data_IF_140176004745
#
_entry.id   IF_140176004745
#
_cell.length_a   1.000
_cell.length_b   1.000
_cell.length_c   1.000
_cell.angle_alpha   90.00
_cell.angle_beta   90.00
_cell.angle_gamma   90.00
#
_symmetry.space_group_name_H-M   'P 1'
#
loop_
_entity.id
_entity.type
_entity.pdbx_description
1 polymer ?
#
# COMPACT_ATOMS: atom_id res chain seq x y z
N UNK A 1 -9.64 -27.63 14.93
CA UNK A 1 -8.85 -27.50 13.99
C UNK A 1 -7.88 -26.24 14.30
N UNK A 2 -6.13 -26.30 14.02
CA UNK A 2 -4.80 -25.23 14.25
C UNK A 2 -5.18 -24.50 12.91
N UNK A 3 -5.67 -23.13 13.35
CA UNK A 3 -5.22 -22.15 12.30
C UNK A 3 -3.79 -21.97 11.72
N UNK A 4 -3.39 -22.51 10.61
CA UNK A 4 -2.39 -22.26 10.35
C UNK A 4 -2.34 -20.58 9.73
N UNK A 5 -1.12 -20.08 10.43
CA UNK A 5 -0.96 -18.35 10.30
C UNK A 5 -0.22 -18.38 8.76
N UNK A 6 -0.57 -17.14 8.46
CA UNK A 6 0.45 -17.00 6.99
C UNK A 6 1.74 -16.55 7.08
N UNK A 7 2.48 -16.70 7.19
CA UNK A 7 3.74 -16.03 6.96
C UNK A 7 3.73 -14.95 6.81
N UNK A 8 3.62 -14.27 5.39
CA UNK A 8 3.34 -13.00 4.88
C UNK A 8 2.73 -12.72 5.78
N UNK A 9 1.07 -12.19 6.75
CA UNK A 9 1.17 -11.76 7.42
C UNK A 9 1.96 -11.82 8.65
N UNK A 10 2.26 -13.01 9.33
CA UNK A 10 3.15 -13.21 10.44
C UNK A 10 4.27 -12.02 10.32
N UNK A 11 5.33 -11.67 9.11
CA UNK A 11 5.99 -10.96 8.69
C UNK A 11 5.70 -9.48 8.86
N UNK A 12 3.94 -9.43 8.78
CA UNK A 12 3.89 -8.20 8.13
C UNK A 12 3.56 -7.49 10.07
N UNK A 13 3.12 -8.17 11.04
CA UNK A 13 2.99 -7.88 11.96
C UNK A 13 4.17 -7.76 12.91
N UNK A 14 4.97 -8.31 12.67
CA UNK A 14 6.03 -8.46 13.18
C UNK A 14 6.96 -7.37 12.64
N UNK A 15 6.79 -6.39 11.40
CA UNK A 15 7.55 -5.43 11.06
C UNK A 15 6.38 -3.92 11.41
N UNK A 16 5.45 -4.31 11.47
CA UNK A 16 4.24 -3.40 12.42
C UNK A 16 5.13 -2.69 13.89
N UNK A 17 4.68 -4.20 14.27
CA UNK A 17 5.50 -4.23 16.05
C UNK A 17 6.89 -3.59 16.15
N UNK A 18 7.68 -3.63 15.20
CA UNK A 18 9.17 -3.34 15.29
C UNK A 18 9.23 -1.61 15.05
N UNK A 19 8.17 -1.50 13.67
CA UNK A 19 7.98 -0.25 13.45
C UNK A 19 7.41 0.71 15.12
N UNK A 20 6.50 0.31 15.60
CA UNK A 20 5.76 0.76 16.48
C UNK A 20 6.91 1.42 17.50
N UNK A 21 8.03 -0.36 18.24
CA UNK A 21 8.64 0.18 18.53
C UNK A 21 9.79 1.19 18.96
N UNK A 22 10.14 1.11 17.37
CA UNK A 22 11.01 2.36 16.66
C UNK A 22 10.30 3.67 16.48
N UNK A 23 9.13 3.93 16.87
CA UNK A 23 8.31 4.97 17.07
C UNK A 23 8.58 5.54 18.41
N UNK A 24 8.17 4.81 19.60
CA UNK A 24 8.68 4.53 20.95
C UNK A 24 9.93 5.22 20.89
N UNK A 25 10.72 4.73 20.51
CA UNK A 25 12.63 5.06 20.56
C UNK A 25 12.86 6.14 19.82
N UNK A 26 11.85 6.88 19.01
CA UNK A 26 12.29 8.14 18.21
C UNK A 26 11.42 9.41 19.41
N UNK A 27 10.38 8.70 20.11
CA UNK A 27 10.01 9.39 21.69
C UNK A 27 10.92 9.72 22.41
N UNK A 28 11.96 8.57 22.88
CA UNK A 28 13.07 8.71 23.49
C UNK A 28 13.91 9.50 23.46
N UNK A 29 14.45 9.48 22.03
CA UNK A 29 15.58 10.17 21.81
C UNK A 29 14.98 11.86 21.44
N UNK A 30 13.78 11.95 21.30
CA UNK A 30 12.95 13.51 20.91
C UNK A 30 13.15 14.17 22.45
N UNK A 31 12.61 13.24 23.83
CA UNK A 31 13.24 13.98 25.13
C UNK A 31 14.86 13.58 25.53
N UNK A 32 16.00 13.40 24.50
CA UNK A 32 17.38 13.28 25.22
C UNK A 32 17.33 12.46 25.86
N UNK A 33 16.73 11.37 25.86
CA UNK A 33 17.11 10.05 26.58
C UNK A 33 18.55 9.11 25.93
N UNK A 34 18.50 8.98 24.52
CA UNK A 34 18.99 8.24 23.71
C UNK A 34 19.78 8.75 22.75
N UNK A 35 20.74 8.73 22.04
CA UNK A 35 21.42 8.78 21.04
C UNK A 35 20.38 8.53 19.32
N UNK A 36 20.03 9.70 18.43
CA UNK A 36 19.62 9.18 17.28
C UNK A 36 20.40 8.50 16.29
N UNK A 37 19.44 7.07 15.91
CA UNK A 37 20.03 6.07 14.83
C UNK A 37 20.14 7.13 13.88
N UNK A 38 21.00 7.01 12.74
CA UNK A 38 21.17 7.16 11.34
C UNK A 38 19.96 6.58 10.39
N UNK A 39 19.47 8.20 9.70
CA UNK A 39 17.88 7.29 8.65
C UNK A 39 17.01 7.02 9.68
N UNK A 40 16.58 6.68 10.98
CA UNK A 40 15.74 6.89 11.83
C UNK A 40 14.25 7.30 11.22
N UNK A 41 14.22 8.21 10.16
CA UNK A 41 12.84 8.64 9.89
C UNK A 41 12.74 7.63 8.12
N UNK A 42 13.87 7.46 7.79
CA UNK A 42 13.72 6.11 6.53
C UNK A 42 13.30 5.21 7.25
N UNK A 43 13.54 4.40 7.74
CA UNK A 43 13.67 3.31 8.86
C UNK A 43 12.05 3.35 9.30
N UNK A 44 11.65 4.33 9.79
CA UNK A 44 10.25 4.06 10.33
C UNK A 44 9.15 4.03 9.05
N UNK A 45 9.45 4.62 7.59
CA UNK A 45 8.71 4.77 6.94
C UNK A 45 8.73 3.39 6.35
N UNK A 46 9.84 2.73 6.13
CA UNK A 46 10.19 1.38 5.12
C UNK A 46 9.82 -0.15 6.29
N UNK A 47 9.93 0.51 7.84
CA UNK A 47 9.03 -0.68 8.67
C UNK A 47 7.48 -1.00 8.42
N UNK A 48 7.00 0.42 7.99
CA UNK A 48 5.54 -0.04 7.78
C UNK A 48 4.92 0.08 6.20
N UNK A 49 6.35 0.37 5.20
CA UNK A 49 5.45 0.48 4.03
C UNK A 49 5.97 -0.77 3.32
N UNK A 50 7.33 -1.18 3.03
CA UNK A 50 8.44 -2.62 3.10
C UNK A 50 7.77 -3.32 4.02
N UNK A 51 7.93 -3.01 4.94
CA UNK A 51 8.26 -4.50 5.99
C UNK A 51 6.61 -4.58 6.43
N UNK A 52 5.49 -4.12 6.46
CA UNK A 52 4.19 -4.48 7.15
C UNK A 52 3.61 -4.54 5.78
N UNK A 53 3.18 -3.56 5.25
CA UNK A 53 1.91 -3.15 3.83
C UNK A 53 2.46 -4.06 2.43
N UNK A 54 3.60 -4.10 2.55
CA UNK A 54 4.38 -4.91 1.00
C UNK A 54 3.76 -6.31 1.67
N UNK A 55 4.58 -6.72 2.62
CA UNK A 55 4.44 -8.21 2.95
C UNK A 55 3.11 -8.60 3.59
N UNK A 56 1.96 -8.22 3.73
CA UNK A 56 0.66 -8.03 3.91
C UNK A 56 -0.05 -8.47 2.26
N UNK A 57 0.13 -7.27 1.51
CA UNK A 57 -0.05 -7.34 0.23
C UNK A 57 0.70 -8.42 -0.76
N UNK A 58 2.12 -8.73 -0.48
CA UNK A 58 2.31 -9.93 -1.08
C UNK A 58 1.34 -10.92 -0.69
N UNK A 59 1.55 -11.22 0.79
CA UNK A 59 0.04 -12.26 1.07
C UNK A 59 -1.20 -12.90 0.25
N UNK A 60 -1.75 -11.36 0.03
CA UNK A 60 -3.37 -11.04 0.24
C UNK A 60 -3.47 -11.04 -1.44
N UNK A 61 -2.38 -10.41 -2.23
CA UNK A 61 -2.87 -9.87 -3.45
C UNK A 61 -3.24 -11.43 -4.62
N UNK A 62 -2.40 -12.73 -4.28
CA UNK A 62 -3.19 -13.19 -5.62
C UNK A 62 -4.76 -13.49 -5.11
N UNK A 63 -4.76 -13.97 -4.06
CA UNK A 63 -6.51 -14.46 -3.15
C UNK A 63 -7.55 -13.38 -3.63
N UNK A 64 -6.86 -11.85 -3.57
CA UNK A 64 -7.53 -10.92 -3.97
C UNK A 64 -8.19 -10.97 -5.36
N UNK A 65 -7.17 -11.64 -6.31
CA UNK A 65 -7.35 -11.13 -7.76
C UNK A 65 -8.21 -12.77 -8.10
N UNK A 66 -8.10 -13.63 -7.07
CA UNK A 66 -8.63 -14.77 -7.53
C UNK A 66 -10.24 -14.70 -7.02
N UNK A 67 -10.50 -14.09 -5.99
CA UNK A 67 -11.62 -13.87 -4.76
C UNK A 67 -13.04 -13.26 -6.48
N UNK A 68 -11.86 -11.88 -7.31
CA UNK A 68 -13.15 -11.56 -7.87
C UNK A 68 -12.63 -11.70 -9.62
N UNK A 69 -11.84 -12.35 -9.54
CA UNK A 69 -11.72 -13.31 -10.88
C UNK A 69 -12.58 -14.88 -11.14
N UNK A 70 -13.11 -15.49 -9.86
CA UNK A 70 -13.62 -16.60 -10.24
C UNK A 70 -12.86 -17.44 -10.49
N UNK A 71 -11.45 -17.60 -10.38
CA UNK A 71 -10.11 -18.34 -10.89
C UNK A 71 -10.07 -19.27 -9.84
N UNK A 72 -10.48 -20.62 -9.90
CA UNK A 72 -9.68 -21.89 -8.60
C UNK A 72 -8.26 -21.80 -8.92
N UNK A 73 -7.56 -21.52 -10.39
CA UNK A 73 -5.59 -21.16 -10.07
C UNK A 73 -5.36 -20.65 -9.20
N UNK A 74 -4.32 -21.42 -8.39
CA UNK A 74 -3.62 -21.12 -7.16
C UNK A 74 -2.19 -21.10 -7.80
N UNK A 75 -1.44 -20.19 -6.97
CA UNK A 75 -0.02 -20.01 -7.08
C UNK A 75 0.22 -21.63 -6.37
N UNK A 76 1.76 -22.01 -6.67
CA UNK A 76 2.34 -23.10 -6.43
C UNK A 76 3.10 -22.97 -5.20
N UNK A 77 2.94 -23.67 -3.99
CA UNK A 77 3.64 -23.29 -2.76
C UNK A 77 5.49 -22.76 -2.89
N UNK A 78 5.82 -23.72 -3.72
CA UNK A 78 7.37 -23.45 -4.24
C UNK A 78 7.52 -21.39 -4.63
N UNK A 79 6.87 -21.31 -4.96
CA UNK A 79 6.38 -20.05 -5.46
C UNK A 79 6.37 -19.01 -4.58
N UNK A 80 5.39 -19.34 -3.79
CA UNK A 80 5.06 -18.42 -2.88
C UNK A 80 5.93 -18.15 -1.52
N UNK A 81 6.41 -19.61 -0.97
CA UNK A 81 7.80 -19.96 -0.20
C UNK A 81 8.97 -19.12 -0.94
N UNK A 82 9.56 -18.88 -1.85
CA UNK A 82 10.77 -18.29 -2.53
C UNK A 82 9.95 -17.00 -3.14
N UNK A 83 9.20 -16.44 -2.35
CA UNK A 83 8.59 -14.80 -2.68
C UNK A 83 8.68 -14.52 -1.48
N UNK A 84 8.32 -15.27 -0.42
CA UNK A 84 8.42 -14.57 0.91
C UNK A 84 9.94 -14.82 1.43
N UNK A 85 10.65 -15.95 1.27
CA UNK A 85 12.18 -16.38 1.17
C UNK A 85 13.02 -14.61 0.91
N UNK A 86 12.92 -14.48 -0.66
CA UNK A 86 13.69 -13.03 -1.45
C UNK A 86 13.19 -12.30 -0.24
N UNK A 87 11.41 -11.77 0.02
CA UNK A 87 11.25 -10.80 0.65
C UNK A 87 11.87 -10.70 1.98
N UNK A 88 12.57 -11.74 2.68
CA UNK A 88 12.28 -11.65 4.51
C UNK A 88 14.08 -11.98 3.99
N UNK A 89 15.01 -12.19 3.34
CA UNK A 89 15.86 -12.02 3.04
C UNK A 89 16.61 -10.65 2.60
N UNK A 90 15.58 -9.79 1.77
CA UNK A 90 15.94 -8.89 1.40
C UNK A 90 16.16 -7.22 2.44
N UNK A 91 14.76 -8.08 2.44
CA UNK A 91 13.97 -6.44 3.58
C UNK A 91 15.31 -6.14 4.53
N UNK A 92 15.78 -7.45 5.72
CA UNK A 92 16.41 -6.98 6.46
C UNK A 92 17.43 -6.82 5.76
N UNK A 93 18.55 -7.12 4.90
CA UNK A 93 19.78 -6.63 3.96
C UNK A 93 19.55 -5.34 3.93
N UNK A 94 18.39 -4.85 3.08
CA UNK A 94 18.53 -3.75 2.95
C UNK A 94 18.44 -2.02 4.56
N UNK A 95 17.69 -3.15 5.29
CA UNK A 95 17.42 -2.16 6.67
C UNK A 95 19.16 -2.25 6.98
N UNK A 96 19.57 -3.52 7.33
CA UNK A 96 20.93 -3.53 7.64
C UNK A 96 22.03 -2.72 6.72
N UNK A 97 21.83 -2.62 5.41
CA UNK A 97 22.63 -1.95 4.44
C UNK A 97 22.39 -0.18 4.52
N UNK A 98 21.02 0.39 5.22
CA UNK A 98 20.68 1.37 5.17
C UNK A 98 20.83 2.59 6.51
N UNK A 99 21.25 1.43 7.46
CA UNK A 99 21.61 1.66 8.57
C UNK A 99 23.39 1.80 9.06
N UNK A 100 24.31 1.30 8.30
CA UNK A 100 24.89 1.06 8.57
C UNK A 100 25.86 2.01 7.30
N UNK A 101 24.82 2.20 6.58
CA UNK A 101 25.45 3.42 5.32
C UNK A 101 26.53 2.60 4.28
N UNK A 102 25.81 0.80 4.04
CA UNK A 102 26.68 0.60 2.95
C UNK A 102 25.91 0.56 1.76
N UNK A 103 26.05 0.96 0.72
CA UNK A 103 24.95 1.34 -0.69
C UNK A 103 25.08 -0.20 -1.19
N UNK A 104 26.11 -0.69 -0.97
CA UNK A 104 26.91 -2.35 -1.88
C UNK A 104 25.29 -3.31 -0.89
N UNK A 105 25.12 -3.45 0.52
CA UNK A 105 24.68 -3.71 1.19
C UNK A 105 23.46 -3.39 0.75
N UNK A 106 22.84 -2.10 0.99
CA UNK A 106 21.32 -2.06 0.31
C UNK A 106 21.03 -2.40 -0.89
N UNK A 107 21.94 -2.45 -2.20
CA UNK A 107 21.79 -2.63 -3.36
C UNK A 107 21.60 -4.09 -3.22
N UNK A 108 21.93 -4.92 -2.54
CA UNK A 108 21.78 -6.50 -2.38
C UNK A 108 20.43 -6.66 -1.61
N UNK A 109 20.48 -6.33 -0.80
CA UNK A 109 18.84 -6.46 0.14
C UNK A 109 17.77 -5.83 -0.49
N UNK A 110 18.12 -4.97 -2.19
CA UNK A 110 17.18 -4.59 -2.43
C UNK A 110 16.91 -5.23 -4.01
N UNK A 111 17.89 -5.89 -4.10
CA UNK A 111 17.77 -6.46 -5.42
C UNK A 111 16.98 -8.11 -4.93
N UNK A 112 16.94 -8.65 -4.13
CA UNK A 112 16.26 -9.54 -3.50
C UNK A 112 14.92 -9.29 -3.15
N UNK A 113 14.42 -7.55 -2.77
CA UNK A 113 12.99 -7.38 -2.72
C UNK A 113 12.45 -7.38 -4.20
N UNK A 114 13.58 -6.77 -5.29
CA UNK A 114 12.98 -6.78 -6.69
C UNK A 114 12.74 -8.01 -7.29
N UNK A 115 13.38 -9.24 -6.73
CA UNK A 115 13.19 -10.36 -7.48
C UNK A 115 11.89 -11.19 -6.89
N UNK A 116 11.53 -10.78 -5.56
CA UNK A 116 10.52 -11.33 -4.90
C UNK A 116 9.07 -10.45 -5.61
N UNK A 117 9.64 -9.02 -5.43
CA UNK A 117 8.21 -8.25 -6.65
C UNK A 117 8.27 -8.80 -8.17
N UNK A 118 9.25 -8.96 -8.82
CA UNK A 118 9.12 -9.61 -10.18
C UNK A 118 8.26 -11.02 -10.32
N UNK A 119 8.96 -11.64 -9.23
CA UNK A 119 8.12 -13.12 -8.92
C UNK A 119 6.69 -12.85 -8.55
N UNK A 120 6.05 -11.95 -7.57
CA UNK A 120 4.73 -11.81 -7.35
C UNK A 120 3.91 -10.90 -8.42
N UNK A 121 4.60 -10.22 -9.88
CA UNK A 121 4.43 -9.86 -10.69
C UNK A 121 3.43 -10.99 -11.78
N UNK A 122 4.85 -11.60 -11.96
CA UNK A 122 4.36 -12.94 -12.66
C UNK A 122 3.22 -13.68 -12.08
N UNK A 123 3.25 -13.95 -10.78
CA UNK A 123 2.40 -14.69 -10.48
C UNK A 123 0.90 -14.39 -11.04
N UNK A 124 0.59 -13.06 -10.13
CA UNK A 124 -0.71 -11.74 -10.63
C UNK A 124 -1.05 -12.08 -12.26
N UNK A 125 -0.04 -11.98 -13.04
CA UNK A 125 -0.35 -12.25 -14.48
C UNK A 125 -0.64 -13.52 -14.52
N UNK A 126 -0.01 -14.59 -14.60
CA UNK A 126 -0.29 -15.46 -14.70
C UNK A 126 -1.81 -16.21 -14.52
N UNK A 127 -2.11 -15.71 -13.08
CA UNK A 127 -3.43 -16.00 -12.41
C UNK A 127 -4.72 -15.25 -13.78
N UNK A 128 -4.12 -13.56 -13.85
CA UNK A 128 -4.66 -13.00 -14.49
C UNK A 128 -5.29 -13.10 -16.00
N UNK A 129 -4.14 -14.25 -17.03
CA UNK A 129 -4.50 -14.54 -18.15
C UNK A 129 -5.96 -15.33 -18.33
N UNK A 130 -6.57 -15.86 -17.69
CA UNK A 130 -8.70 -15.97 -17.64
C UNK A 130 -9.39 -14.67 -17.41
N UNK A 131 -10.06 -14.58 -18.13
CA UNK A 131 -10.34 -13.38 -18.22
C UNK A 131 -11.90 -13.63 -17.29
N UNK A 132 -12.31 -12.55 -16.29
CA UNK A 132 -13.42 -12.10 -15.74
C UNK A 132 -12.98 -10.65 -14.62
N UNK A 133 -14.02 -10.44 -14.94
CA UNK A 133 -14.45 -8.91 -13.57
C UNK A 133 -13.40 -7.48 -14.38
N UNK A 134 -14.22 -6.90 -14.04
CA UNK A 134 -13.71 -5.40 -14.09
C UNK A 134 -12.46 -4.77 -12.54
N UNK A 135 -12.81 -5.35 -11.74
CA UNK A 135 -12.22 -5.36 -10.47
C UNK A 135 -10.42 -5.77 -10.41
N UNK A 136 -10.53 -6.93 -11.33
CA UNK A 136 -9.21 -7.95 -11.29
C UNK A 136 -7.98 -6.93 -11.98
N UNK A 137 -8.50 -5.89 -13.07
CA UNK A 137 -7.58 -4.87 -13.64
C UNK A 137 -6.76 -3.82 -12.30
N UNK A 138 -7.32 -3.58 -11.55
CA UNK A 138 -6.71 -2.72 -9.95
C UNK A 138 -5.84 -3.71 -9.59
N UNK A 139 -6.16 -4.75 -9.10
CA UNK A 139 -4.86 -5.67 -8.79
C UNK A 139 -3.81 -6.11 -9.89
N UNK A 140 -3.71 -6.21 -11.62
CA UNK A 140 -2.83 -6.82 -12.11
C UNK A 140 -1.94 -5.07 -12.51
N UNK A 141 -2.64 -4.45 -12.42
CA UNK A 141 -2.28 -3.27 -12.66
C UNK A 141 -0.69 -2.35 -11.41
N UNK A 142 -1.54 -2.77 -10.62
CA UNK A 142 -0.86 -2.34 -9.16
C UNK A 142 0.48 -2.78 -9.30
N UNK A 143 0.95 -3.90 -9.06
CA UNK A 143 2.63 -4.51 -9.02
C UNK A 143 3.09 -3.34 -9.62
N UNK A 144 2.69 -3.58 -10.78
CA UNK A 144 4.01 -3.03 -12.20
C UNK A 144 4.01 -1.31 -11.62
N UNK A 145 3.35 -0.76 -10.88
CA UNK A 145 4.41 0.90 -10.67
C UNK A 145 4.75 0.50 -9.57
N UNK A 146 4.34 -0.60 -8.19
CA UNK A 146 5.35 -1.00 -7.74
C UNK A 146 7.05 -1.35 -8.01
N UNK A 147 7.35 -1.83 -8.86
CA UNK A 147 8.50 -2.10 -9.70
C UNK A 147 8.91 -1.15 -10.46
N UNK A 148 8.08 -0.06 -10.58
CA UNK A 148 8.76 1.70 -11.15
C UNK A 148 9.13 1.97 -9.95
N UNK A 149 8.53 2.01 -8.71
CA UNK A 149 8.97 2.88 -7.58
C UNK A 149 10.38 1.99 -6.90
N UNK A 150 10.17 0.69 -6.88
CA UNK A 150 11.12 0.39 -6.55
C UNK A 150 13.05 0.50 -7.61
N UNK A 151 12.03 0.23 -8.51
CA UNK A 151 13.26 0.94 -10.13
C UNK A 151 14.19 2.16 -9.60
N UNK A 152 13.39 3.09 -9.43
CA UNK A 152 13.72 4.33 -8.84
C UNK A 152 14.14 4.68 -7.59
N UNK A 153 14.01 3.63 -6.21
CA UNK A 153 15.09 3.27 -4.78
C UNK A 153 16.25 2.90 -5.91
N UNK A 154 16.64 2.03 -6.58
CA UNK A 154 17.64 1.94 -7.29
C UNK A 154 18.28 3.03 -7.88
N UNK A 155 17.54 4.02 -8.53
CA UNK A 155 18.12 4.90 -9.11
C UNK A 155 18.73 5.89 -8.16
N UNK A 156 18.06 5.93 -7.21
CA UNK A 156 18.62 6.95 -6.20
C UNK A 156 19.60 5.99 -5.16
N UNK A 157 20.23 4.77 -5.19
CA UNK A 157 21.46 4.04 -4.27
C UNK A 157 22.45 4.08 -5.80
N UNK A 158 22.41 4.13 -6.80
CA UNK A 158 23.11 4.38 -7.90
C UNK A 158 23.55 5.50 -8.45
N UNK A 159 23.02 6.99 -8.17
CA UNK A 159 22.68 7.85 -8.78
C UNK A 159 22.40 8.01 -9.92
N UNK A 160 21.47 7.13 -10.15
CA UNK A 160 21.25 7.49 -11.67
C UNK A 160 19.58 8.22 -11.64
N UNK A 161 19.06 9.63 -12.01
CA UNK A 161 18.00 10.13 -11.81
C UNK A 161 17.89 10.62 -12.90
N UNK A 162 16.12 10.87 -13.23
CA UNK A 162 15.54 11.47 -14.08
C UNK A 162 16.00 13.27 -14.35
N UNK A 163 15.53 14.51 -15.43
CA UNK A 163 15.69 15.28 -15.26
C UNK A 163 15.46 16.22 -13.88
N UNK A 164 14.76 15.47 -12.68
CA UNK A 164 14.24 16.23 -11.79
C UNK A 164 14.91 15.98 -10.50
N UNK A 165 16.39 15.62 -10.67
CA UNK A 165 17.49 14.71 -9.97
C UNK A 165 16.74 13.99 -8.89
N UNK A 166 17.60 13.95 -7.54
CA UNK A 166 17.59 13.32 -6.57
C UNK A 166 15.76 13.63 -5.90
N UNK A 167 15.69 14.59 -5.51
CA UNK A 167 14.08 14.78 -5.02
C UNK A 167 13.42 14.62 -5.89
N UNK A 168 13.52 14.49 -7.53
CA UNK A 168 12.28 14.29 -8.44
C UNK A 168 11.76 12.47 -8.52
N UNK A 169 13.19 11.57 -8.09
CA UNK A 169 13.65 10.68 -7.92
C UNK A 169 12.54 10.44 -6.59
N UNK A 170 12.91 10.75 -5.56
CA UNK A 170 11.99 10.95 -4.09
C UNK A 170 10.71 10.41 -4.62
N UNK A 171 9.91 11.37 -4.88
CA UNK A 171 8.58 12.33 -5.10
C UNK A 171 8.47 10.85 -5.95
N UNK A 172 9.00 10.80 -7.50
CA UNK A 172 8.23 9.55 -8.22
C UNK A 172 8.05 8.11 -7.37
N UNK A 173 9.34 7.61 -6.75
CA UNK A 173 9.48 6.43 -6.45
C UNK A 173 7.92 6.32 -5.13
N UNK A 174 7.89 7.75 -4.06
CA UNK A 174 6.75 7.92 -3.61
C UNK A 174 5.35 7.62 -4.22
N UNK A 175 5.11 8.37 -5.40
CA UNK A 175 3.65 7.94 -6.14
C UNK A 175 3.56 7.22 -6.58
N UNK A 176 4.53 6.13 -7.26
CA UNK A 176 4.48 4.74 -7.71
C UNK A 176 4.39 3.71 -6.83
N UNK A 177 4.80 4.26 -5.56
CA UNK A 177 4.68 2.72 -4.27
C UNK A 177 3.29 3.11 -4.20
N UNK A 178 2.52 4.27 -3.61
CA UNK A 178 1.65 4.62 -2.80
C UNK A 178 0.34 4.66 -3.34
N UNK A 179 0.62 5.57 -4.29
CA UNK A 179 -0.82 6.25 -5.04
C UNK A 179 -1.04 5.19 -6.60
N UNK A 180 0.32 4.78 -7.10
CA UNK A 180 0.19 3.85 -8.02
C UNK A 180 -0.16 2.37 -7.78
N UNK A 181 0.13 1.65 -6.72
CA UNK A 181 0.58 0.50 -5.96
C UNK A 181 -0.73 0.13 -5.03
N UNK A 182 -0.22 1.10 -4.19
CA UNK A 182 -1.05 0.97 -2.76
C UNK A 182 -2.37 1.14 -3.28
N UNK A 183 -2.59 2.59 -3.84
CA UNK A 183 -4.35 3.05 -3.58
C UNK A 183 -4.74 2.12 -4.92
N UNK A 184 -4.26 1.46 -5.67
CA UNK A 184 -4.88 0.82 -6.75
C UNK A 184 -5.47 -0.44 -6.40
N UNK A 185 -4.40 -1.29 -5.26
CA UNK A 185 -4.80 -2.33 -4.54
C UNK A 185 -5.93 -2.06 -3.67
N UNK A 186 -5.77 -1.20 -2.71
CA UNK A 186 -7.23 -0.48 -1.83
C UNK A 186 -8.49 -0.31 -2.85
N UNK A 187 -8.49 0.60 -4.09
CA UNK A 187 -9.57 0.49 -4.77
C UNK A 187 -10.16 -0.38 -5.33
N UNK A 188 -9.34 -1.27 -5.66
CA UNK A 188 -9.91 -2.81 -5.90
C UNK A 188 -10.50 -3.42 -4.64
N UNK A 189 -9.81 -3.16 -3.65
CA UNK A 189 -10.56 -4.56 -2.35
C UNK A 189 -11.73 -3.72 -2.27
N UNK A 190 -12.09 -2.21 -2.11
CA UNK A 190 -12.92 -1.35 -1.56
C UNK A 190 -13.96 -1.33 -2.20
N UNK A 191 -14.43 -1.77 -3.42
CA UNK A 191 -15.07 -1.87 -4.44
C UNK A 191 -15.62 -3.23 -4.74
N UNK A 192 -14.71 -4.42 -4.12
CA UNK A 192 -14.96 -5.64 -3.80
C UNK A 192 -15.74 -5.92 -2.62
N UNK A 193 -14.93 -5.66 -1.54
CA UNK A 193 -15.29 -6.13 -0.47
C UNK A 193 -16.56 -5.46 0.48
N UNK A 194 -16.77 -3.93 0.41
CA UNK A 194 -17.58 -2.91 0.62
C UNK A 194 -18.87 -3.40 0.63
N UNK A 195 -19.27 -3.82 -0.67
CA UNK A 195 -20.54 -4.48 -1.38
C UNK A 195 -20.94 -6.21 -0.72
N UNK A 196 -19.58 -7.12 -0.57
CA UNK A 196 -20.28 -7.73 0.21
C UNK A 196 -20.20 -8.22 1.51
N UNK A 197 -19.83 -7.11 2.61
CA UNK A 197 -19.68 -7.05 3.71
C UNK A 197 -21.48 -6.64 3.98
N UNK A 198 -22.05 -5.89 3.02
CA UNK A 198 -23.08 -5.32 3.40
C UNK A 198 -24.11 -6.71 2.15
N UNK A 199 -23.63 -7.24 1.98
CA UNK A 199 -24.84 -8.84 0.88
C UNK A 199 -25.44 -7.83 -0.33
N UNK A 200 -25.01 -7.03 -0.64
CA UNK A 200 -25.34 -5.72 -1.88
C UNK A 200 -24.50 -5.98 -2.93
N UNK A 201 -24.86 -4.79 -3.98
CA UNK A 201 -23.83 -4.89 -5.38
C UNK A 201 -23.52 -3.28 -5.23
N UNK A 202 -22.92 -2.88 -6.24
CA UNK A 202 -22.11 -1.93 -5.99
C UNK A 202 -23.14 -0.90 -6.76
N UNK A 203 -23.41 0.40 -5.88
CA UNK A 203 -24.24 1.51 -6.18
C UNK A 203 -24.31 2.13 -7.93
N UNK A 204 -22.90 2.31 -7.75
CA UNK A 204 -22.76 3.37 -9.50
C UNK A 204 -21.83 2.48 -10.08
N UNK A 205 -21.57 1.08 -10.37
CA UNK A 205 -20.99 0.08 -11.09
C UNK A 205 -20.42 0.83 -12.64
N UNK A 206 -21.15 2.23 -13.26
CA UNK A 206 -20.48 3.02 -14.26
C UNK A 206 -19.38 3.80 -13.70
N UNK A 207 -19.41 4.17 -12.57
CA UNK A 207 -17.92 4.55 -11.86
C UNK A 207 -16.97 3.72 -12.00
N UNK A 208 -16.56 2.46 -11.86
CA UNK A 208 -15.68 1.77 -11.89
C UNK A 208 -14.58 2.12 -12.47
N UNK A 209 -15.09 1.97 -13.76
CA UNK A 209 -13.61 2.46 -14.81
C UNK A 209 -13.15 3.84 -14.67
N UNK A 210 -14.63 4.95 -14.50
CA UNK A 210 -13.66 5.59 -14.14
C UNK A 210 -12.86 6.42 -12.90
N UNK A 211 -13.09 5.86 -11.93
CA UNK A 211 -11.82 5.22 -10.47
C UNK A 211 -10.78 4.66 -11.44
N UNK A 212 -10.86 3.75 -12.47
CA UNK A 212 -9.91 3.14 -12.55
C UNK A 212 -8.53 3.49 -12.95
N UNK A 213 -9.05 4.46 -14.06
CA UNK A 213 -8.52 4.93 -15.26
C UNK A 213 -8.03 6.79 -14.43
N UNK A 214 -8.94 7.15 -13.92
CA UNK A 214 -8.43 8.14 -12.89
C UNK A 214 -7.30 7.66 -12.01
N UNK A 215 -7.53 7.01 -10.88
CA UNK A 215 -6.10 6.41 -10.28
C UNK A 215 -4.55 5.76 -11.49
N UNK A 216 -5.15 5.20 -12.21
CA UNK A 216 -4.51 4.86 -13.26
C UNK A 216 -3.33 6.05 -13.88
N UNK A 217 -4.16 6.56 -14.89
CA UNK A 217 -3.76 7.76 -15.39
C UNK A 217 -3.16 8.75 -14.61
N UNK A 218 -3.90 9.51 -13.25
CA UNK A 218 -3.36 10.33 -12.56
C UNK A 218 -2.00 9.73 -11.93
N UNK A 219 -1.60 8.88 -11.24
CA UNK A 219 -0.49 8.03 -10.99
C UNK A 219 0.88 8.20 -12.08
N UNK A 220 0.55 7.68 -13.30
CA UNK A 220 1.38 8.15 -14.46
C UNK A 220 1.60 9.32 -13.99
N UNK A 221 0.90 10.80 -14.42
CA UNK A 221 1.41 11.79 -14.19
C UNK A 221 1.81 12.42 -12.53
N UNK A 222 1.62 11.63 -11.83
CA UNK A 222 1.63 12.12 -10.42
C UNK A 222 3.55 11.40 -10.14
N UNK A 223 3.92 10.68 -10.91
CA UNK A 223 5.18 9.43 -11.09
C UNK A 223 6.09 10.32 -12.14
N UNK A 224 5.61 10.51 -13.20
CA UNK A 224 6.37 11.22 -14.64
C UNK A 224 6.66 12.67 -14.44
N UNK A 225 6.17 13.63 -13.55
CA UNK A 225 5.86 14.66 -13.35
C UNK A 225 7.58 15.08 -12.29
N UNK A 226 7.34 14.37 -11.38
CA UNK A 226 8.66 14.85 -10.73
C UNK A 226 9.79 14.29 -11.04
N UNK A 227 9.76 12.85 -12.14
CA UNK A 227 10.74 12.59 -12.02
C UNK A 227 11.53 13.61 -13.43
N UNK A 228 10.33 13.80 -14.51
CA UNK A 228 11.09 15.16 -15.30
C UNK A 228 10.89 16.19 -14.99
N UNK A 229 10.37 16.62 -13.99
CA UNK A 229 11.14 18.32 -13.50
C UNK A 229 9.61 18.77 -14.44
N UNK A 230 8.40 18.49 -14.56
CA UNK A 230 7.96 18.72 -15.63
C UNK A 230 6.02 19.05 -14.75
N UNK A 231 5.82 20.55 -13.86
CA UNK A 231 4.88 20.55 -13.28
C UNK A 231 3.62 20.70 -13.57
N UNK A 232 3.25 20.71 -14.69
CA UNK A 232 1.93 20.71 -15.44
C UNK A 232 1.69 19.36 -15.56
N UNK A 233 2.69 18.15 -15.68
CA UNK A 233 2.29 16.81 -15.70
C UNK A 233 1.86 16.17 -14.06
N UNK A 234 2.63 16.86 -13.33
CA UNK A 234 2.32 16.55 -11.74
C UNK A 234 0.58 17.04 -11.58
N UNK A 235 0.61 18.31 -11.94
CA UNK A 235 -1.06 19.15 -11.47
C UNK A 235 -1.92 18.47 -12.53
N UNK A 236 -2.20 18.02 -13.58
CA UNK A 236 -2.60 16.90 -14.51
C UNK A 236 -2.92 15.66 -13.95
N UNK A 237 -2.20 15.18 -13.69
CA UNK A 237 -1.95 13.70 -13.32
C UNK A 237 -2.33 14.02 -11.82
N UNK A 238 -2.31 14.97 -10.55
CA UNK A 238 -3.16 15.12 -9.77
C UNK A 238 -5.08 15.31 -9.42
N UNK A 239 -4.91 16.07 -10.52
CA UNK A 239 -6.08 16.69 -11.34
C UNK A 239 -6.99 15.18 -11.04
N UNK A 240 -6.13 14.30 -12.06
CA UNK A 240 -7.09 13.77 -12.97
C UNK A 240 -7.30 11.84 -11.68
N UNK A 241 -6.51 11.96 -10.53
CA UNK A 241 -6.64 11.01 -9.48
C UNK A 241 -7.52 11.38 -8.49
N UNK A 242 -7.45 12.98 -8.34
CA UNK A 242 -8.67 13.17 -7.71
C UNK A 242 -9.73 13.02 -8.09
N UNK A 243 -10.50 13.06 -9.77
CA UNK A 243 -11.61 12.55 -10.35
C UNK A 243 -11.67 10.76 -9.91
N UNK A 244 -10.58 10.03 -9.88
CA UNK A 244 -10.63 8.85 -9.80
C UNK A 244 -11.07 8.38 -8.41
N UNK A 245 -10.50 9.12 -7.31
CA UNK A 245 -10.77 8.87 -5.94
C UNK A 245 -12.24 9.63 -5.65
N UNK A 246 -12.28 10.48 -6.33
CA UNK A 246 -14.27 10.54 -5.84
C UNK A 246 -14.99 10.17 -6.17
N UNK A 247 -15.25 9.46 -7.60
CA UNK A 247 -15.75 8.50 -8.03
C UNK A 247 -15.65 7.14 -7.31
N UNK A 248 -14.29 6.79 -6.43
CA UNK A 248 -14.10 5.71 -5.64
C UNK A 248 -15.10 5.81 -4.42
N UNK A 249 -14.86 7.25 -3.87
CA UNK A 249 -15.52 7.64 -2.71
C UNK A 249 -17.07 7.79 -2.80
N UNK A 250 -17.58 8.14 -3.97
CA UNK A 250 -19.08 8.35 -3.98
C UNK A 250 -19.61 6.76 -4.46
N UNK A 251 -19.02 6.13 -4.95
CA UNK A 251 -19.00 4.44 -5.02
C UNK A 251 -19.46 3.59 -3.66
N UNK A 252 -18.28 3.59 -3.20
CA UNK A 252 -18.78 3.26 -1.44
C UNK A 252 -19.19 3.94 -0.99
N UNK A 253 -19.75 4.67 -0.69
CA UNK A 253 -20.08 5.69 0.35
C UNK A 253 -21.88 5.52 -0.06
N UNK A 254 -21.91 5.47 -1.54
CA UNK A 254 -23.37 5.67 -2.06
C UNK A 254 -24.00 3.56 -2.01
N UNK A 255 -23.07 2.85 -2.43
CA UNK A 255 -23.24 1.37 -1.68
C UNK A 255 -23.55 1.44 -0.33
N UNK A 256 -23.24 2.16 0.89
CA UNK A 256 -23.56 1.63 1.94
C UNK A 256 -24.37 2.61 2.36
N UNK A 257 -24.72 4.09 2.27
CA UNK A 257 -26.10 4.27 2.17
C UNK A 257 -27.29 3.45 1.36
N UNK A 258 -27.05 2.78 0.29
CA UNK A 258 -28.34 1.98 -0.03
C UNK A 258 -28.50 0.90 0.42
N UNK A 259 -27.24 0.16 1.54
CA UNK A 259 -27.59 -1.03 2.36
C UNK A 259 -28.06 -0.81 4.05
N UNK A 260 -28.71 0.52 3.86
CA UNK A 260 -29.01 0.76 5.15
C UNK A 260 -28.11 1.28 6.56
N UNK A 261 -26.71 1.57 6.11
CA UNK A 261 -25.54 2.23 6.51
C UNK A 261 -25.49 1.57 8.20
N UNK A 262 -25.77 0.77 8.31
CA UNK A 262 -25.64 -0.22 9.72
C UNK A 262 -23.95 0.17 10.14
N UNK A 263 -23.49 0.32 11.48
CA UNK A 263 -22.28 0.92 11.76
C UNK A 263 -21.41 -0.19 11.60
N UNK A 264 -20.10 0.24 11.03
CA UNK A 264 -18.87 -0.72 10.92
C UNK A 264 -17.47 -0.02 11.09
N UNK A 265 -16.73 -0.55 11.84
CA UNK A 265 -15.56 0.48 12.33
C UNK A 265 -14.40 0.32 11.02
N UNK A 266 -14.65 -0.61 10.26
CA UNK A 266 -13.59 -0.94 9.09
C UNK A 266 -14.05 0.13 8.66
N UNK A 267 -15.66 0.56 7.74
CA UNK A 267 -15.59 1.61 7.08
C UNK A 267 -15.64 2.82 7.83
N UNK A 268 -15.59 2.97 9.03
CA UNK A 268 -14.78 4.55 9.68
C UNK A 268 -13.48 4.78 9.65
N UNK A 269 -12.82 3.55 9.41
CA UNK A 269 -11.57 3.86 9.46
C UNK A 269 -11.12 3.81 7.62
N UNK A 270 -11.74 3.29 6.85
CA UNK A 270 -11.72 3.66 5.63
C UNK A 270 -11.93 5.22 5.37
N UNK A 271 -13.24 5.76 5.85
CA UNK A 271 -13.41 7.05 5.56
C UNK A 271 -12.71 7.79 6.13
N UNK A 272 -12.07 7.32 7.40
CA UNK A 272 -11.03 8.30 8.30
C UNK A 272 -10.02 8.63 7.40
N UNK A 273 -9.48 7.37 6.84
CA UNK A 273 -8.49 7.24 5.93
C UNK A 273 -8.34 8.33 4.76
N UNK A 274 -9.75 8.48 3.97
CA UNK A 274 -9.57 9.32 2.83
C UNK A 274 -9.62 11.04 3.48
N UNK A 275 -10.52 11.22 4.87
CA UNK A 275 -10.49 12.42 5.41
C UNK A 275 -8.89 13.08 5.62
N UNK A 276 -7.73 12.07 5.99
CA UNK A 276 -6.75 12.47 6.41
C UNK A 276 -6.15 13.09 5.26
N UNK A 277 -6.52 12.77 4.06
CA UNK A 277 -6.11 13.07 2.51
C UNK A 277 -6.43 14.82 2.31
N UNK A 278 -7.53 14.52 2.79
CA UNK A 278 -7.92 15.93 2.40
C UNK A 278 -7.08 17.40 2.71
N UNK A 279 -6.50 17.28 3.86
CA UNK A 279 -5.68 17.93 4.04
C UNK A 279 -4.21 17.96 3.86
N UNK A 280 -3.51 17.47 3.99
CA UNK A 280 -2.39 17.33 2.87
C UNK A 280 -1.94 17.29 1.14
N UNK A 281 -3.09 16.87 0.59
CA UNK A 281 -3.30 16.79 -0.98
C UNK A 281 -3.48 18.09 -1.72
N UNK A 282 -4.23 18.93 -0.76
CA UNK A 282 -4.59 20.14 -1.33
C UNK A 282 -3.47 21.24 -1.35
N UNK A 283 -2.45 21.31 -0.45
CA UNK A 283 -1.31 22.38 -0.14
C UNK A 283 0.41 21.73 -0.85
N UNK A 284 -0.07 19.81 -1.35
CA UNK A 284 0.87 19.88 -2.21
C UNK A 284 1.28 20.76 -3.43
N UNK A 285 0.08 21.25 -4.23
CA UNK A 285 0.13 22.56 -5.48
C UNK A 285 0.83 24.02 -4.80
N UNK A 286 0.76 24.13 -3.29
CA UNK A 286 0.87 25.32 -2.91
C UNK A 286 2.35 25.44 -2.56
N UNK A 287 2.88 24.02 -2.20
CA UNK A 287 4.52 23.69 -2.08
C UNK A 287 5.20 24.46 -3.53
N UNK A 288 4.37 22.97 -4.44
CA UNK A 288 5.48 23.55 -5.89
C UNK A 288 5.20 24.80 -6.60
N UNK A 289 3.77 25.37 -6.01
CA UNK A 289 3.71 26.79 -6.60
C UNK A 289 4.69 27.93 -6.40
N UNK A 290 4.41 28.15 -4.64
CA UNK A 290 4.80 29.31 -3.84
C UNK A 290 5.95 28.82 -2.74
N UNK A 291 7.37 28.06 -3.45
CA UNK A 291 8.43 27.50 -2.53
C UNK A 291 8.40 28.52 -1.51
N UNK A 292 8.27 30.36 -1.66
CA UNK A 292 9.15 30.77 -0.85
C UNK A 292 8.12 31.34 0.69
N UNK A 293 6.63 31.41 -0.01
CA UNK A 293 5.61 31.32 0.68
C UNK A 293 5.27 30.42 1.91
N UNK A 294 4.90 28.98 0.88
CA UNK A 294 4.66 27.87 1.67
C UNK A 294 5.89 26.84 2.30
N UNK A 295 6.50 26.56 3.70
CA UNK A 295 7.76 25.94 3.95
C UNK A 295 7.40 24.39 3.36
N UNK A 296 8.09 24.26 2.81
CA UNK A 296 8.20 22.91 2.02
C UNK A 296 8.23 21.40 2.69
N UNK A 297 9.43 21.60 3.83
CA UNK A 297 9.99 20.49 4.56
C UNK A 297 8.99 20.32 5.69
N UNK A 298 8.21 21.16 6.42
CA UNK A 298 7.41 20.96 7.51
C UNK A 298 5.97 20.46 6.84
N UNK A 299 5.49 20.78 5.70
CA UNK A 299 4.28 19.96 4.89
C UNK A 299 4.50 18.65 4.72
N UNK A 300 5.91 18.38 4.03
CA UNK A 300 6.23 17.04 3.39
C UNK A 300 6.13 16.11 4.78
N UNK A 301 6.72 17.08 6.15
CA UNK A 301 6.59 15.99 6.57
C UNK A 301 5.27 15.50 7.65
N UNK A 302 4.66 16.73 7.38
CA UNK A 302 2.96 16.24 7.59
C UNK A 302 2.54 15.56 6.91
N UNK A 303 2.62 15.72 5.45
CA UNK A 303 2.06 14.57 4.68
C UNK A 303 2.68 13.63 4.65
N UNK A 304 3.73 13.00 5.05
CA UNK A 304 4.45 11.78 4.89
C UNK A 304 3.62 10.99 6.44
N UNK A 305 3.69 12.26 7.39
CA UNK A 305 3.18 10.97 8.71
C UNK A 305 1.31 10.77 8.19
N UNK A 306 0.70 11.88 7.63
CA UNK A 306 -0.33 11.93 7.26
C UNK A 306 -0.66 10.53 6.64
N UNK A 307 -0.07 10.29 5.58
CA UNK A 307 0.09 9.34 4.67
C UNK A 307 0.39 7.97 5.44
N UNK A 308 1.45 7.57 5.78
CA UNK A 308 1.27 6.24 6.92
C UNK A 308 0.70 6.32 8.15
N UNK A 309 0.85 7.43 8.40
CA UNK A 309 -0.30 6.96 10.12
C UNK A 309 -1.83 6.97 9.81
N UNK A 310 -2.40 8.13 8.77
CA UNK A 310 -3.88 8.86 8.46
C UNK A 310 -4.31 8.30 7.61
N UNK A 311 -3.31 7.47 6.59
CA UNK A 311 -3.99 6.51 5.45
C UNK A 311 -3.73 5.61 5.52
N UNK A 312 -2.44 4.82 5.70
CA UNK A 312 -2.30 3.21 5.13
C UNK A 312 -2.12 2.61 6.24
N UNK A 313 -2.12 3.24 7.67
CA UNK A 313 -2.46 2.18 9.08
C UNK A 313 -4.22 2.36 9.09
N UNK A 314 -4.88 3.22 8.94
CA UNK A 314 -5.98 3.04 8.34
C UNK A 314 -6.73 2.18 7.92
N UNK A 315 -6.33 2.05 6.40
CA UNK A 315 -6.59 0.86 5.49
C UNK A 315 -6.47 -0.57 6.55
N UNK A 316 -4.67 -0.45 7.12
CA UNK A 316 -4.16 -1.64 7.27
C UNK A 316 -5.23 -2.37 8.53
N UNK A 317 -5.55 -1.17 9.70
CA UNK A 317 -6.87 -2.05 10.57
C UNK A 317 -7.84 -2.11 9.94
N UNK A 318 -8.45 -1.52 8.63
CA UNK A 318 -9.24 -1.85 8.18
C UNK A 318 -9.61 -3.20 7.70
N UNK A 319 -8.40 -3.79 7.18
CA UNK A 319 -9.02 -5.25 6.34
C UNK A 319 -7.89 -6.04 6.83
N UNK A 320 -6.36 -5.94 7.48
CA UNK A 320 -5.70 -7.11 8.08
C UNK A 320 -6.52 -7.73 8.86
N UNK A 321 -7.31 -7.35 9.85
CA UNK A 321 -7.91 -8.37 10.70
C UNK A 321 -8.54 -8.92 10.33
N UNK A 322 -9.57 -8.66 8.87
CA UNK A 322 -10.38 -9.92 8.26
C UNK A 322 -9.27 -10.57 7.71
N UNK A 323 -8.34 -10.42 7.05
CA UNK A 323 -7.27 -10.93 6.17
C UNK A 323 -6.65 -12.20 7.22
N UNK A 324 -6.26 -11.63 8.06
CA UNK A 324 -5.90 -12.51 9.55
C UNK A 324 -6.95 -13.72 9.79
N UNK A 325 -8.39 -13.22 10.24
CA UNK A 325 -9.56 -14.18 10.14
C UNK A 325 -9.71 -14.80 9.10
N UNK A 326 -9.43 -14.78 7.74
CA UNK A 326 -10.17 -15.68 6.72
C UNK A 326 -9.09 -16.65 6.27
N UNK A 327 -7.81 -16.75 6.97
CA UNK A 327 -6.73 -18.14 7.02
C UNK A 327 -7.15 -19.12 7.22
N UNK A 328 -7.72 -20.00 6.44
CA UNK A 328 -8.99 -21.09 6.21
C UNK A 328 -7.87 -22.37 6.98
N UNK A 329 -6.76 -22.01 7.57
CA UNK A 329 -6.08 -23.28 7.86
C UNK A 329 -5.11 -24.00 6.87
N UNK A 330 -5.20 -23.54 5.44
CA UNK A 330 -4.70 -23.43 4.02
C UNK A 330 -3.65 -22.25 3.97
N UNK A 331 -2.36 -22.51 3.61
CA UNK A 331 -1.38 -21.11 3.82
C UNK A 331 -1.74 -21.12 2.30
N UNK A 332 -1.33 -19.63 2.65
CA UNK A 332 -1.27 -18.85 1.35
C UNK A 332 -3.02 -18.51 0.77
N UNK A 333 -4.28 -18.88 1.28
CA UNK A 333 -5.46 -19.03 1.06
C UNK A 333 -6.06 -17.58 1.88
N UNK A 334 -6.94 -16.85 1.17
CA UNK A 334 -8.07 -15.81 2.17
C UNK A 334 -9.23 -16.33 1.34
N UNK A 335 -10.01 -16.37 2.25
CA UNK A 335 -11.29 -16.25 2.25
C UNK A 335 -12.17 -14.97 2.62
N UNK A 336 -11.63 -13.82 2.10
CA UNK A 336 -12.48 -12.25 2.60
C UNK A 336 -13.19 -12.04 2.57
N UNK A 337 -14.15 -12.77 1.78
CA UNK A 337 -16.09 -12.94 1.41
C UNK A 337 -15.97 -13.70 3.16
N UNK A 338 -16.22 -14.74 3.08
CA UNK A 338 -16.57 -15.25 3.92
C UNK A 338 -16.02 -14.80 5.82
N UNK A 339 -14.70 -14.12 5.54
CA UNK A 339 -14.31 -13.42 7.09
C UNK A 339 -14.68 -12.15 7.28
N UNK A 340 -14.86 -11.31 6.25
CA UNK A 340 -16.15 -10.37 6.22
C UNK A 340 -17.24 -10.15 6.99
N UNK A 341 -17.81 -11.16 6.57
CA UNK A 341 -19.24 -11.50 7.40
C UNK A 341 -19.12 -12.29 8.67
N UNK A 342 -17.93 -13.01 8.67
CA UNK A 342 -17.85 -13.55 10.38
C UNK A 342 -16.94 -12.30 11.13
N UNK A 343 -16.52 -11.30 10.70
CA UNK A 343 -15.71 -10.68 11.72
C UNK A 343 -16.50 -9.45 11.92
N UNK A 344 -17.29 -9.52 12.99
CA UNK A 344 -18.28 -8.61 13.33
C UNK A 344 -17.71 -7.36 14.66
N UNK A 345 -16.29 -7.88 14.91
CA UNK A 345 -16.07 -6.45 15.87
C UNK A 345 -14.25 -7.04 15.80
N UNK A 346 -13.21 -6.20 15.13
CA UNK A 346 -11.77 -6.10 15.59
C UNK A 346 -11.99 -6.01 17.13
N UNK A 347 -11.78 -7.06 18.38
CA UNK A 347 -11.23 -6.99 19.08
C UNK A 347 -10.26 -7.19 19.50
N UNK A 348 -8.95 -5.92 20.47
CA UNK A 348 -7.39 -6.22 20.77
C UNK A 348 -7.56 -7.24 21.30
N UNK A 349 -8.16 -7.87 21.95
CA UNK A 349 -8.07 -9.37 22.50
C UNK A 349 -7.46 -10.48 21.02
N UNK A 350 -8.26 -10.20 20.24
CA UNK A 350 -8.24 -11.09 18.75
C UNK A 350 -6.92 -10.87 18.44
N UNK A 351 -5.90 -10.12 18.36
CA UNK A 351 -4.41 -9.37 18.12
C UNK A 351 -3.79 -9.88 18.75
N UNK A 352 -4.14 -9.40 19.97
CA UNK A 352 -2.68 -10.06 21.32
C UNK A 352 -2.91 -11.67 21.55
N UNK A 353 -3.88 -12.23 20.96
CA UNK A 353 -3.75 -13.60 21.12
C UNK A 353 -2.99 -14.57 19.90
N UNK A 354 -3.03 -13.26 18.56
CA UNK A 354 -1.71 -14.28 17.70
C UNK A 354 -0.24 -14.47 17.86
#
# INVERSE_FOLDING_TARGET
MQKRIDPFLTMASLYLSVGLLALLGRLTTGMGLTETLPRLRWLLIHFVTIGAMTQALFGLLPSLLASVGGTESRPTNASRWRQWLLLNVGFPTLVVGMAAGSTTTAVVGGSFVLLALVSLTVTVFRLSSRPRGRLGRFYRTAPWFLVVGVSMAFGMFLDVHGPGGYFGSIEAHVHANVWGFLALVAAGTLLHLVPALDGTTLRYPTLVPVTYWGLTLGAIGLVSGPWLAFHALTFGGLSVYVVGTVALLVNVVGTRRASGCRPDARIGHVLGAYLWLVVPVPFAPLVLLFPTAVPGAPIETAAINGLVFGWMLQLAMAFLPVAAASADGRPWSFDLETAAERAISPSWVELGSL
#
